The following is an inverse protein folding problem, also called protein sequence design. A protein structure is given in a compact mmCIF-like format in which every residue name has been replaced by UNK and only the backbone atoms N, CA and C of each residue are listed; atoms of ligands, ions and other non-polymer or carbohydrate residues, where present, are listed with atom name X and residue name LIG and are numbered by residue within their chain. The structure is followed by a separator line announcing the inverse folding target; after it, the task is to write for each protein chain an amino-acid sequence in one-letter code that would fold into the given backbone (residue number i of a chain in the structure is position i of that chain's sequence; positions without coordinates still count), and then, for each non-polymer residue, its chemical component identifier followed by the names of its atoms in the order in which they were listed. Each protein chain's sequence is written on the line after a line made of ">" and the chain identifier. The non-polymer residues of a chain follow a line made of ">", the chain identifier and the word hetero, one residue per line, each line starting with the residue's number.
data_IF_996927175697
#
_entry.id   IF_996927175697
#
_cell.length_a   1.000
_cell.length_b   1.000
_cell.length_c   1.000
_cell.angle_alpha   90.00
_cell.angle_beta   90.00
_cell.angle_gamma   90.00
#
_symmetry.space_group_name_H-M   'P 1'
#
loop_
_entity.id
_entity.type
_entity.pdbx_description
1 polymer ?
#
# COMPACT_ATOMS: atom_id res chain seq x y z
N UNK A 1 -11.21 -9.45 5.83
CA UNK A 1 -9.89 -9.69 6.90
C UNK A 1 -9.27 -8.48 6.72
N UNK A 2 -8.50 -8.32 8.13
CA UNK A 2 -7.88 -7.67 8.14
C UNK A 2 -6.41 -7.63 8.93
N UNK A 3 -5.20 -6.77 8.57
CA UNK A 3 -4.11 -7.43 8.88
C UNK A 3 -3.26 -6.38 9.22
N UNK A 4 -1.48 -5.85 8.67
CA UNK A 4 -1.16 -5.19 8.16
C UNK A 4 -0.85 -3.63 9.00
N UNK A 5 -1.89 -3.04 8.75
CA UNK A 5 -2.29 -1.63 9.33
C UNK A 5 -2.72 -1.66 10.10
N UNK A 6 -3.54 -2.64 10.84
CA UNK A 6 -4.08 -3.43 12.27
C UNK A 6 -3.04 -2.81 13.54
N UNK A 7 -2.27 -3.25 13.11
CA UNK A 7 -0.82 -3.28 14.40
C UNK A 7 0.20 -2.02 14.18
N UNK A 8 -0.19 -1.07 12.92
CA UNK A 8 0.89 -0.27 12.72
C UNK A 8 1.47 -0.58 12.04
N UNK A 9 2.50 -2.10 11.61
CA UNK A 9 3.13 -2.94 11.33
C UNK A 9 4.12 -2.99 12.08
N UNK A 10 3.74 -2.70 13.65
CA UNK A 10 4.94 -3.26 14.73
C UNK A 10 4.84 -4.56 15.04
N UNK A 11 3.58 -5.37 15.13
CA UNK A 11 3.71 -6.98 15.16
C UNK A 11 2.81 -7.62 14.13
N UNK A 12 3.17 -8.87 13.79
CA UNK A 12 2.28 -9.53 13.46
C UNK A 12 0.97 -10.06 13.80
N UNK A 13 -0.16 -9.75 13.08
CA UNK A 13 -1.24 -9.76 13.68
C UNK A 13 -2.50 -10.08 12.49
N UNK A 14 -3.62 -10.68 12.39
CA UNK A 14 -4.62 -10.57 11.68
C UNK A 14 -5.73 -10.41 12.62
N UNK A 15 -7.10 -10.28 11.82
CA UNK A 15 -8.71 -10.64 12.32
C UNK A 15 -9.24 -11.06 11.12
N UNK A 16 -10.23 -11.80 11.33
CA UNK A 16 -11.33 -12.12 10.65
C UNK A 16 -13.03 -12.04 10.90
N UNK A 17 -12.99 -11.06 10.57
CA UNK A 17 -14.11 -10.36 10.95
C UNK A 17 -15.90 -11.23 10.05
N UNK A 18 -17.09 -12.20 10.76
CA UNK A 18 -17.66 -12.18 10.76
C UNK A 18 -19.00 -11.75 10.85
N UNK A 19 -20.04 -11.74 10.40
CA UNK A 19 -21.90 -11.19 10.35
C UNK A 19 -22.20 -12.38 11.80
N UNK A 20 -22.84 -11.79 12.56
CA UNK A 20 -23.94 -12.90 13.03
C UNK A 20 -24.57 -13.68 12.61
N UNK A 21 -24.73 -13.97 11.50
CA UNK A 21 -25.27 -15.14 10.88
C UNK A 21 -24.81 -15.81 10.40
N UNK A 22 -22.60 -16.00 10.00
CA UNK A 22 -22.06 -16.62 10.19
C UNK A 22 -21.44 -17.54 11.33
N UNK A 23 -21.30 -16.42 12.82
CA UNK A 23 -21.07 -16.74 13.94
C UNK A 23 -22.28 -17.69 14.34
N UNK A 24 -23.80 -17.49 14.08
CA UNK A 24 -25.04 -18.38 14.63
C UNK A 24 -25.02 -19.67 14.18
N UNK A 25 -24.54 -19.74 12.89
CA UNK A 25 -24.33 -21.39 12.15
C UNK A 25 -23.06 -22.04 12.89
N UNK A 26 -22.45 -21.85 13.47
CA UNK A 26 -21.67 -22.43 14.86
C UNK A 26 -22.06 -22.23 16.00
N UNK A 27 -22.92 -22.47 16.51
CA UNK A 27 -23.37 -21.54 17.92
C UNK A 27 -24.39 -22.96 18.09
N UNK A 28 -24.04 -24.16 19.20
CA UNK A 28 -25.04 -25.46 19.35
C UNK A 28 -24.08 -25.76 20.59
N UNK A 29 -25.06 -26.53 21.22
CA UNK A 29 -24.53 -26.74 22.56
C UNK A 29 -23.73 -28.25 21.92
N UNK A 30 -24.32 -28.92 20.55
CA UNK A 30 -23.29 -29.73 20.14
C UNK A 30 -22.10 -29.37 19.38
N UNK A 31 -21.25 -30.14 20.05
CA UNK A 31 -19.55 -30.08 19.14
C UNK A 31 -19.95 -30.32 17.29
N UNK A 32 -20.46 -31.00 16.98
CA UNK A 32 -20.72 -31.17 15.71
C UNK A 32 -20.61 -30.14 14.98
N UNK A 33 -21.22 -28.53 15.31
CA UNK A 33 -21.34 -27.68 14.84
C UNK A 33 -20.12 -26.53 15.06
N UNK A 34 -19.28 -27.06 16.08
CA UNK A 34 -18.16 -26.19 16.40
C UNK A 34 -17.32 -25.90 15.40
N UNK A 35 -16.72 -24.57 15.61
CA UNK A 35 -15.78 -23.98 14.94
C UNK A 35 -14.18 -24.45 15.42
N UNK A 36 -13.74 -25.78 14.67
CA UNK A 36 -12.31 -26.35 15.23
C UNK A 36 -11.38 -25.79 14.67
N UNK A 37 -11.08 -24.61 14.37
CA UNK A 37 -9.76 -23.95 13.86
C UNK A 37 -9.23 -23.04 14.82
N UNK A 38 -7.99 -23.17 15.16
CA UNK A 38 -7.08 -21.71 15.66
C UNK A 38 -5.44 -22.36 15.24
N UNK A 39 -4.93 -21.30 15.75
CA UNK A 39 -3.34 -21.29 15.59
C UNK A 39 -2.76 -21.47 17.39
N UNK A 40 -1.37 -21.41 17.54
CA UNK A 40 -0.63 -21.40 18.71
C UNK A 40 -0.51 -19.73 19.26
N UNK A 41 -0.57 -19.28 18.29
CA UNK A 41 -0.89 -17.41 18.51
C UNK A 41 -1.99 -16.46 18.42
N UNK A 42 -3.10 -17.10 18.02
CA UNK A 42 -4.40 -16.73 18.35
C UNK A 42 -4.50 -15.43 19.47
N UNK A 43 -5.27 -14.56 19.26
CA UNK A 43 -5.32 -13.90 20.44
C UNK A 43 -3.78 -13.73 20.97
N UNK A 44 -2.62 -13.27 20.24
CA UNK A 44 -1.61 -13.18 21.30
C UNK A 44 -2.05 -11.82 22.20
N UNK A 45 -1.08 -11.40 23.69
CA UNK A 45 -1.56 -10.84 23.89
C UNK A 45 -0.46 -9.23 23.56
N UNK A 46 0.33 -9.64 22.94
CA UNK A 46 1.74 -8.24 22.80
C UNK A 46 1.00 -7.74 21.02
N UNK A 47 0.42 -8.80 20.27
CA UNK A 47 -0.51 -8.34 19.18
C UNK A 47 -1.98 -7.45 19.10
N UNK A 48 -2.47 -8.07 20.40
CA UNK A 48 -3.87 -7.11 20.88
C UNK A 48 -3.30 -5.65 20.97
N UNK A 49 -2.48 -5.76 22.38
CA UNK A 49 -1.79 -4.40 22.43
C UNK A 49 -1.36 -3.54 21.47
N UNK A 50 -0.18 -3.86 20.78
CA UNK A 50 -0.03 -3.29 18.88
C UNK A 50 -1.18 -2.64 18.13
N UNK A 51 -2.21 -3.91 18.47
CA UNK A 51 -3.57 -3.15 17.64
C UNK A 51 -4.43 -2.11 18.24
N UNK A 52 -4.60 -2.43 19.88
CA UNK A 52 -5.40 -1.26 20.41
C UNK A 52 -4.51 -0.21 20.38
N UNK A 53 -3.05 0.06 20.65
CA UNK A 53 -2.50 1.23 20.65
C UNK A 53 -2.75 2.06 18.95
N UNK A 54 -2.67 1.22 18.04
CA UNK A 54 -2.75 1.56 16.49
C UNK A 54 -4.38 2.27 16.56
N UNK A 55 -5.23 1.89 17.15
CA UNK A 55 -6.67 2.13 16.91
C UNK A 55 -7.18 3.54 17.71
N UNK A 56 -6.28 3.67 18.89
CA UNK A 56 -6.18 4.86 19.63
C UNK A 56 -6.07 5.84 19.52
N UNK A 57 -4.54 5.72 18.23
CA UNK A 57 -4.14 6.79 17.36
C UNK A 57 -5.46 7.23 16.19
N UNK A 58 -6.26 6.49 15.91
CA UNK A 58 -7.79 6.78 15.24
C UNK A 58 -8.68 7.13 15.60
N UNK A 59 -8.60 7.23 16.65
CA UNK A 59 -9.40 7.48 17.57
C UNK A 59 -9.52 9.01 18.33
N UNK A 60 -8.21 9.14 18.90
CA UNK A 60 -7.84 10.70 19.35
C UNK A 60 -6.68 11.54 18.18
N UNK A 61 -6.52 11.22 17.19
CA UNK A 61 -6.57 12.26 16.04
C UNK A 61 -7.35 11.82 14.85
N UNK A 62 -7.41 13.04 14.04
CA UNK A 62 -8.26 13.07 12.86
C UNK A 62 -7.37 12.70 11.78
N UNK A 63 -6.96 11.18 11.83
CA UNK A 63 -5.91 10.83 11.03
C UNK A 63 -6.68 10.54 9.62
N UNK A 64 -8.11 9.98 9.76
CA UNK A 64 -8.81 10.15 8.60
C UNK A 64 -8.82 11.22 7.49
N UNK A 65 -8.88 12.30 8.07
CA UNK A 65 -9.22 13.88 7.66
C UNK A 65 -7.54 14.10 6.95
N UNK A 66 -6.90 13.74 7.36
CA UNK A 66 -4.94 13.77 7.55
C UNK A 66 -5.25 12.93 5.89
N UNK A 67 -5.53 11.90 5.68
CA UNK A 67 -5.03 10.91 5.24
C UNK A 67 -5.95 11.79 3.76
N UNK A 68 -7.34 12.01 3.63
CA UNK A 68 -8.04 12.51 2.48
C UNK A 68 -7.34 13.64 1.81
N UNK A 69 -6.95 14.39 3.22
CA UNK A 69 -6.14 15.76 2.27
C UNK A 69 -4.73 15.56 1.87
N UNK A 70 -3.93 14.19 2.25
CA UNK A 70 -2.71 13.92 1.72
C UNK A 70 -3.09 13.23 0.32
N UNK A 71 -4.22 12.04 0.19
CA UNK A 71 -4.43 11.42 -0.99
C UNK A 71 -4.78 12.82 -1.94
N UNK A 72 -5.48 13.65 -1.89
CA UNK A 72 -5.42 14.98 -3.00
C UNK A 72 -4.17 15.45 -3.04
N UNK A 73 -3.25 15.92 -2.22
CA UNK A 73 -1.73 16.14 -2.47
C UNK A 73 -0.57 15.20 -3.76
N UNK A 74 -0.93 13.92 -3.37
CA UNK A 74 -0.62 13.29 -4.13
C UNK A 74 -1.26 13.16 -5.43
N UNK A 75 -2.96 12.89 -5.54
CA UNK A 75 -3.28 13.46 -6.76
C UNK A 75 -2.74 14.26 -7.44
N UNK A 76 -2.82 15.43 -7.08
CA UNK A 76 -2.17 16.60 -7.97
C UNK A 76 -0.46 16.15 -8.16
N UNK A 77 0.30 15.66 -7.24
CA UNK A 77 1.50 15.38 -7.77
C UNK A 77 1.70 14.45 -9.04
N UNK A 78 0.86 13.61 -8.61
CA UNK A 78 0.73 12.19 -9.53
C UNK A 78 -0.01 12.83 -11.14
N UNK A 79 -0.54 13.97 -11.05
CA UNK A 79 -1.34 14.23 -12.64
C UNK A 79 -0.09 14.39 -13.67
N UNK A 80 1.29 15.24 -13.45
CA UNK A 80 2.04 15.33 -14.27
C UNK A 80 2.38 13.85 -15.37
N UNK A 81 2.76 12.68 -14.72
CA UNK A 81 2.55 11.83 -14.63
C UNK A 81 2.24 11.05 -16.03
N UNK A 82 0.45 11.31 -15.74
CA UNK A 82 -0.40 10.58 -16.72
C UNK A 82 0.00 11.53 -18.38
N UNK A 83 0.67 11.99 -18.48
CA UNK A 83 1.22 13.06 -19.97
C UNK A 83 2.69 11.92 -20.36
N UNK A 84 3.18 11.31 -19.51
CA UNK A 84 4.44 11.14 -19.52
C UNK A 84 4.20 10.16 -20.94
N UNK A 85 5.40 9.89 -21.44
CA UNK A 85 5.83 9.05 -22.84
C UNK A 85 5.43 7.48 -22.32
N UNK A 86 6.36 6.86 -21.46
CA UNK A 86 6.01 5.41 -20.81
C UNK A 86 5.59 5.67 -19.92
N UNK A 87 4.34 6.37 -19.15
CA UNK A 87 3.16 5.95 -18.24
C UNK A 87 1.63 5.85 -19.24
N UNK A 88 1.46 4.44 -19.12
CA UNK A 88 -0.10 4.29 -19.61
C UNK A 88 -1.01 4.24 -18.86
N UNK A 89 -1.09 4.37 -17.70
CA UNK A 89 -2.27 4.72 -17.12
C UNK A 89 -1.63 5.35 -15.25
N UNK A 90 -2.11 5.84 -14.88
CA UNK A 90 -2.19 6.31 -13.39
C UNK A 90 -3.51 6.38 -12.74
N UNK A 91 -3.73 5.21 -11.73
CA UNK A 91 -4.54 4.85 -10.70
C UNK A 91 -4.48 5.47 -9.48
N UNK A 92 -5.52 5.74 -8.45
CA UNK A 92 -5.28 6.09 -7.58
C UNK A 92 -6.85 5.59 -6.95
N UNK A 93 -6.80 4.77 -5.34
CA UNK A 93 -7.65 4.67 -4.13
C UNK A 93 -7.14 5.14 -2.92
N UNK A 94 -7.90 6.36 -2.42
CA UNK A 94 -7.11 6.79 -1.03
C UNK A 94 -5.60 7.40 -0.81
N UNK A 95 -4.61 6.64 0.05
CA UNK A 95 -3.87 6.74 -0.14
C UNK A 95 -2.50 5.72 -0.52
N UNK A 96 -3.45 5.40 -2.05
CA UNK A 96 -2.46 4.69 -2.73
C UNK A 96 -2.36 4.64 -4.32
N UNK A 97 -1.44 5.41 -4.26
CA UNK A 97 -1.28 6.01 -6.32
C UNK A 97 -0.56 4.67 -6.80
N UNK A 98 -1.25 4.10 -8.16
CA UNK A 98 -0.03 3.18 -9.11
C UNK A 98 0.08 3.85 -10.18
N UNK A 99 1.04 3.64 -11.07
CA UNK A 99 1.75 4.22 -12.25
C UNK A 99 2.22 2.87 -13.34
N UNK A 100 1.36 2.38 -14.05
CA UNK A 100 1.61 1.53 -15.40
C UNK A 100 2.62 2.41 -16.03
N UNK A 101 3.91 1.62 -15.79
CA UNK A 101 4.85 1.90 -16.82
C UNK A 101 5.32 1.46 -18.08
N UNK A 102 5.45 1.89 -19.24
CA UNK A 102 5.31 0.77 -20.47
C UNK A 102 6.42 1.16 -21.33
N UNK A 103 7.07 0.45 -22.45
CA UNK A 103 8.04 0.95 -23.19
C UNK A 103 7.23 1.56 -24.57
N UNK A 104 5.98 1.00 -24.70
CA UNK A 104 5.20 1.90 -25.76
C UNK A 104 3.69 2.00 -25.12
N UNK A 105 3.23 3.66 -25.13
CA UNK A 105 2.13 3.77 -24.42
C UNK A 105 0.94 3.26 -25.46
N UNK A 106 1.10 3.24 -26.94
CA UNK A 106 -0.10 3.40 -27.80
C UNK A 106 -0.44 1.67 -27.99
N UNK A 107 0.49 0.81 -27.47
CA UNK A 107 0.25 -0.48 -28.20
C UNK A 107 0.31 -1.03 -26.35
N UNK A 108 0.83 -0.30 -25.25
CA UNK A 108 0.72 -0.50 -23.85
C UNK A 108 1.64 -2.00 -23.80
N UNK A 109 2.36 -1.88 -24.74
CA UNK A 109 3.65 -2.61 -24.36
C UNK A 109 4.50 -2.50 -23.50
N UNK A 110 5.07 -3.59 -22.24
CA UNK A 110 5.69 -3.71 -21.46
C UNK A 110 7.26 -3.80 -22.49
N UNK A 111 8.10 -3.60 -21.22
CA UNK A 111 10.02 -4.14 -21.27
C UNK A 111 9.81 -5.40 -21.05
N UNK A 112 10.80 -5.81 -21.77
CA UNK A 112 11.47 -6.87 -21.40
C UNK A 112 12.22 -6.88 -20.12
N UNK A 113 11.76 -8.16 -19.56
CA UNK A 113 12.28 -8.56 -17.78
C UNK A 113 13.86 -8.99 -17.64
N UNK A 114 14.44 -9.19 -19.26
CA UNK A 114 16.06 -9.53 -18.95
C UNK A 114 16.57 -8.09 -19.27
N UNK A 115 16.11 -6.50 -19.48
CA UNK A 115 16.41 -5.21 -19.16
C UNK A 115 16.69 -5.06 -18.32
N UNK A 116 16.27 -5.25 -16.95
CA UNK A 116 16.33 -5.25 -15.64
C UNK A 116 15.82 -4.17 -15.23
N UNK A 117 15.08 -3.14 -16.20
CA UNK A 117 15.02 -1.76 -16.16
C UNK A 117 13.98 -1.32 -15.07
N UNK A 118 13.27 -2.32 -14.10
CA UNK A 118 12.32 -1.82 -12.49
C UNK A 118 13.26 -2.31 -11.97
N UNK A 119 14.82 -2.47 -12.12
CA UNK A 119 15.77 -2.34 -10.80
C UNK A 119 17.14 -1.07 -11.38
N UNK A 120 16.73 -0.41 -12.46
CA UNK A 120 17.16 0.62 -12.39
C UNK A 120 17.02 1.78 -11.87
N UNK A 121 15.38 1.56 -12.08
CA UNK A 121 14.60 2.50 -11.71
C UNK A 121 14.30 2.54 -9.90
N UNK A 122 14.26 1.45 -9.35
CA UNK A 122 14.41 1.02 -7.83
C UNK A 122 15.84 1.73 -7.30
N UNK A 123 17.13 1.26 -7.92
CA UNK A 123 18.26 2.05 -7.53
C UNK A 123 18.32 3.91 -7.57
N UNK A 124 17.45 4.12 -8.37
CA UNK A 124 17.61 5.83 -8.88
C UNK A 124 16.83 5.86 -7.78
N UNK A 125 15.63 5.50 -7.21
CA UNK A 125 14.79 5.81 -6.40
C UNK A 125 15.62 5.64 -4.44
N UNK A 126 16.50 4.68 -4.30
CA UNK A 126 17.02 4.18 -3.64
C UNK A 126 18.24 5.57 -3.31
N UNK A 127 18.88 5.59 -4.38
CA UNK A 127 20.06 6.89 -4.30
C UNK A 127 19.77 7.78 -3.78
N UNK A 128 18.36 8.40 -4.35
CA UNK A 128 17.65 9.41 -3.85
C UNK A 128 16.79 9.35 -2.66
N UNK A 129 16.79 8.29 -1.84
CA UNK A 129 16.19 8.14 -0.13
C UNK A 129 14.94 7.56 -0.09
N UNK A 130 14.33 7.15 -1.59
CA UNK A 130 13.09 7.21 -1.69
C UNK A 130 12.86 5.29 -1.88
N UNK A 131 12.58 4.75 -1.36
CA UNK A 131 11.93 3.03 -1.28
C UNK A 131 10.66 3.27 -2.50
N UNK A 132 11.10 3.11 -3.49
CA UNK A 132 9.93 3.38 -4.35
C UNK A 132 9.89 1.30 -5.29
N UNK A 133 9.97 0.66 -4.68
CA UNK A 133 9.66 -0.97 -4.67
C UNK A 133 8.81 -1.13 -6.03
N UNK A 134 9.13 -1.56 -7.10
CA UNK A 134 8.16 -2.13 -7.98
C UNK A 134 7.31 -3.28 -8.02
N UNK A 135 6.18 -3.88 -8.73
CA UNK A 135 5.25 -4.85 -8.69
C UNK A 135 5.58 -4.76 -10.36
N UNK A 136 6.67 -5.78 -11.09
CA UNK A 136 6.33 -6.20 -11.78
C UNK A 136 6.86 -4.81 -12.85
N UNK A 137 5.90 -4.27 -13.61
CA UNK A 137 5.96 -3.15 -14.29
C UNK A 137 5.14 -1.96 -13.37
N UNK A 138 4.47 -1.83 -12.60
CA UNK A 138 3.76 -1.27 -11.76
C UNK A 138 4.69 -0.52 -10.47
N UNK A 139 5.14 0.67 -10.68
CA UNK A 139 5.35 1.89 -9.29
C UNK A 139 4.24 2.02 -8.93
N UNK A 140 4.17 2.46 -7.38
CA UNK A 140 3.46 2.67 -6.46
C UNK A 140 3.52 3.44 -5.03
N UNK A 141 2.89 4.08 -4.98
CA UNK A 141 3.19 4.81 -3.44
C UNK A 141 1.87 4.72 -2.57
N UNK A 142 2.69 3.86 -1.47
CA UNK A 142 1.77 3.58 -0.49
C UNK A 142 2.11 4.23 0.93
N UNK A 143 2.51 5.65 0.83
CA UNK A 143 3.08 6.09 2.49
C UNK A 143 2.71 5.62 3.76
N UNK A 144 3.36 5.94 4.46
CA UNK A 144 2.78 6.12 6.08
C UNK A 144 2.09 7.64 5.84
N UNK A 145 0.75 6.88 6.69
CA UNK A 145 0.02 8.24 7.21
C UNK A 145 0.50 9.33 8.16
N UNK A 146 1.31 9.20 8.07
CA UNK A 146 2.18 10.70 9.39
C UNK A 146 3.03 11.31 8.27
N UNK A 147 3.22 10.33 6.55
CA UNK A 147 4.31 11.15 5.75
C UNK A 147 3.83 12.93 5.85
N UNK A 148 4.70 13.50 5.56
CA UNK A 148 4.98 15.29 5.33
C UNK A 148 4.74 15.84 4.03
N UNK A 149 4.50 16.81 3.85
CA UNK A 149 5.21 17.89 2.79
C UNK A 149 5.92 17.46 1.54
N UNK A 150 7.17 17.88 2.50
CA UNK A 150 8.15 17.55 1.75
C UNK A 150 8.70 16.38 1.27
N UNK A 151 9.05 15.20 2.25
CA UNK A 151 8.96 13.71 1.45
C UNK A 151 7.70 13.44 0.36
N UNK A 152 6.52 13.93 0.58
CA UNK A 152 5.84 13.91 -0.87
C UNK A 152 5.96 14.52 -1.97
N UNK A 153 6.75 15.54 -1.57
CA UNK A 153 7.54 16.39 -2.73
C UNK A 153 8.59 15.61 -3.19
N UNK A 154 9.50 14.95 -2.24
CA UNK A 154 10.94 14.34 -2.84
C UNK A 154 10.55 12.95 -3.43
N UNK A 155 8.99 11.83 -2.80
CA UNK A 155 8.34 10.76 -3.54
C UNK A 155 7.85 11.08 -4.94
N UNK A 156 7.29 12.45 -5.51
CA UNK A 156 6.78 12.88 -6.92
C UNK A 156 8.29 12.97 -7.39
N UNK A 157 8.68 13.79 -7.16
CA UNK A 157 10.45 14.02 -8.29
C UNK A 157 11.29 12.57 -8.18
N UNK A 158 11.46 11.90 -7.04
CA UNK A 158 11.92 10.76 -7.92
C UNK A 158 11.28 9.83 -8.32
N UNK A 159 9.54 9.75 -8.00
CA UNK A 159 9.38 8.74 -9.11
C UNK A 159 9.11 9.11 -11.02
N UNK A 160 9.37 10.76 -10.75
CA UNK A 160 9.58 10.86 -12.10
C UNK A 160 11.09 10.41 -13.05
N UNK A 161 11.74 10.89 -12.47
CA UNK A 161 13.31 10.54 -12.48
C UNK A 161 13.58 9.07 -12.00
N UNK A 162 12.89 8.22 -11.60
CA UNK A 162 13.15 6.94 -11.91
C UNK A 162 12.57 6.22 -13.11
N UNK A 163 11.42 6.90 -13.02
CA UNK A 163 10.33 6.41 -14.71
C UNK A 163 11.19 6.96 -15.67
N UNK A 164 11.98 7.81 -15.69
CA UNK A 164 13.02 8.35 -16.91
C UNK A 164 14.18 7.47 -16.94
N UNK A 165 14.42 7.07 -16.15
CA UNK A 165 15.58 6.08 -15.97
C UNK A 165 15.25 5.01 -16.49
N UNK A 166 13.93 4.75 -16.40
CA UNK A 166 13.51 3.02 -16.82
C UNK A 166 13.79 2.90 -18.49
N UNK A 167 13.80 4.07 -19.17
CA UNK A 167 13.86 4.52 -20.51
C UNK A 167 14.94 4.89 -21.32
N UNK A 168 16.05 5.27 -20.33
CA UNK A 168 17.89 4.80 -21.00
C UNK A 168 18.13 3.53 -20.94
#
# INVERSE_FOLDING_TARGET
>A
CLSKGLTGGFMPMSAVLTTAAVFDAFLDESRARAFLHSHSYTGNPLGCAAALASLAIFQSEPVLLRNRATARAMAALAEPLRGHPNVSDVRQTGMIVAFEVVADRATRRGFDPRDKRGLRAYRHALDNGVLLRPLGEVLYWMPPYCIDEAALQQLARVTTGAIDRITD
#
